data_IF_957954505172
#
_entry.id   IF_957954505172
#
_cell.length_a   1.000
_cell.length_b   1.000
_cell.length_c   1.000
_cell.angle_alpha   90.00
_cell.angle_beta   90.00
_cell.angle_gamma   90.00
#
_symmetry.space_group_name_H-M   'P 1'
#
loop_
_entity.id
_entity.type
_entity.pdbx_description
1 polymer ?
#
# COMPACT_ATOMS: atom_id res chain seq x y z
N UNK A 1 26.49 -0.16 -0.59
CA UNK A 1 25.45 -0.62 0.06
C UNK A 1 24.73 -0.27 0.35
N UNK A 2 23.16 -0.86 -0.14
CA UNK A 2 22.14 -0.22 -0.56
C UNK A 2 20.84 -1.20 0.59
N UNK A 3 21.48 -0.91 2.05
CA UNK A 3 20.31 -1.15 2.63
C UNK A 3 19.07 -0.17 3.22
N UNK A 4 18.07 -0.76 1.92
CA UNK A 4 16.35 -0.38 2.58
C UNK A 4 16.09 -1.24 3.33
N UNK A 5 14.49 -0.78 3.92
CA UNK A 5 13.65 -1.01 4.88
C UNK A 5 12.59 -2.47 4.24
N UNK A 6 12.96 -3.79 4.93
CA UNK A 6 11.72 -4.76 4.61
C UNK A 6 10.74 -4.81 5.46
N UNK A 7 9.51 -5.23 4.98
CA UNK A 7 8.52 -5.15 5.55
C UNK A 7 8.27 -5.74 6.89
N UNK A 8 8.25 -5.30 8.21
CA UNK A 8 7.81 -5.07 9.51
C UNK A 8 8.59 -4.49 10.10
N UNK A 9 8.22 -2.83 10.74
CA UNK A 9 8.70 -1.70 11.55
C UNK A 9 9.98 -2.04 11.79
N UNK A 10 10.77 -2.43 11.30
CA UNK A 10 12.44 -2.62 11.82
C UNK A 10 13.07 -3.57 11.09
N UNK A 11 13.56 -4.13 9.73
CA UNK A 11 14.20 -5.53 9.12
C UNK A 11 14.74 -4.72 7.91
N UNK A 12 16.02 -4.72 7.93
CA UNK A 12 16.92 -4.50 7.56
C UNK A 12 16.90 -5.44 6.02
N UNK A 13 16.79 -5.07 4.73
CA UNK A 13 16.73 -5.68 3.63
C UNK A 13 18.17 -6.43 3.18
N UNK A 14 18.14 -7.36 2.89
CA UNK A 14 19.19 -8.14 2.11
C UNK A 14 19.80 -7.40 0.65
N UNK A 15 18.80 -7.08 0.63
CA UNK A 15 18.84 -6.56 -1.35
C UNK A 15 17.37 -5.61 -1.54
N UNK A 16 17.72 -4.78 -2.68
CA UNK A 16 16.78 -4.06 -3.17
C UNK A 16 15.31 -5.03 -3.59
N UNK A 17 15.60 -6.20 -4.30
CA UNK A 17 14.51 -7.09 -4.63
C UNK A 17 14.21 -7.26 -3.18
N UNK A 18 14.56 -8.17 -2.60
CA UNK A 18 13.61 -7.89 -1.38
C UNK A 18 12.51 -6.84 -0.94
N UNK A 19 13.70 -5.48 -0.62
CA UNK A 19 12.83 -4.56 -0.19
C UNK A 19 11.47 -4.11 -1.14
N UNK A 20 11.42 -4.65 -2.06
CA UNK A 20 10.35 -4.25 -3.44
C UNK A 20 9.41 -5.00 -3.19
N UNK A 21 9.43 -6.72 -3.35
CA UNK A 21 8.98 -7.61 -2.88
C UNK A 21 8.02 -7.02 -1.45
N UNK A 22 8.76 -7.12 -0.49
CA UNK A 22 8.33 -6.13 0.93
C UNK A 22 7.25 -5.57 0.83
N UNK A 23 7.58 -4.15 0.52
CA UNK A 23 6.65 -3.35 -0.32
C UNK A 23 5.70 -3.16 -0.99
N UNK A 24 5.70 -4.12 -1.74
CA UNK A 24 4.17 -4.43 -3.18
C UNK A 24 3.39 -5.53 -2.05
N UNK A 25 3.81 -6.23 -1.23
CA UNK A 25 3.06 -7.42 -0.25
C UNK A 25 2.46 -6.70 0.84
N UNK A 26 3.23 -5.25 1.41
CA UNK A 26 2.09 -4.45 2.56
C UNK A 26 1.35 -3.18 1.60
N UNK A 27 1.80 -2.94 0.65
CA UNK A 27 0.92 -1.88 -0.21
C UNK A 27 -0.49 -3.00 -0.44
N UNK A 28 -0.29 -3.97 -0.81
CA UNK A 28 -1.09 -4.88 -0.94
C UNK A 28 -2.56 -5.09 0.16
N UNK A 29 -1.98 -5.59 1.22
CA UNK A 29 -1.97 -5.55 2.87
C UNK A 29 -2.93 -4.34 3.02
N UNK A 30 -2.24 -3.19 3.14
CA UNK A 30 -2.68 -1.77 3.63
C UNK A 30 -4.06 -1.64 2.81
N UNK A 31 -3.84 -1.94 1.75
CA UNK A 31 -5.23 -1.11 0.70
C UNK A 31 -6.35 -2.06 0.92
N UNK A 32 -6.37 -3.46 0.47
CA UNK A 32 -7.16 -4.14 0.57
C UNK A 32 -7.90 -4.93 1.84
N UNK A 33 -6.90 -4.94 3.00
CA UNK A 33 -7.33 -5.58 4.01
C UNK A 33 -7.28 -4.76 5.35
N UNK A 34 -6.74 -3.26 5.43
CA UNK A 34 -6.56 -3.04 6.99
C UNK A 34 -7.47 -2.16 7.03
N UNK A 35 -8.61 -2.52 7.57
CA UNK A 35 -10.04 -0.89 7.85
C UNK A 35 -8.55 -0.10 8.36
N UNK A 36 -9.43 1.06 8.20
CA UNK A 36 -8.94 2.07 8.66
C UNK A 36 -10.18 3.45 9.89
N UNK A 37 -9.64 3.98 10.96
CA UNK A 37 -10.29 4.31 11.55
C UNK A 37 -10.98 5.71 11.35
N UNK A 38 -9.80 6.30 10.38
CA UNK A 38 -10.33 7.46 9.44
C UNK A 38 -11.14 7.12 8.22
N UNK A 39 -11.32 6.16 7.80
CA UNK A 39 -12.60 5.80 7.25
C UNK A 39 -13.50 5.37 7.13
N UNK A 40 -13.98 5.21 8.66
CA UNK A 40 -15.37 4.54 8.96
C UNK A 40 -15.61 3.23 9.19
N UNK A 41 -13.90 2.43 9.63
CA UNK A 41 -13.15 1.21 9.01
C UNK A 41 -13.46 0.72 8.00
N UNK A 42 -13.06 1.11 6.78
CA UNK A 42 -13.44 0.86 5.65
C UNK A 42 -11.48 0.67 5.10
N UNK A 43 -11.42 -0.12 3.92
CA UNK A 43 -9.93 -0.44 3.29
C UNK A 43 -10.26 0.93 2.78
N UNK A 44 -8.94 1.51 2.35
CA UNK A 44 -8.80 2.93 1.18
C UNK A 44 -9.03 2.40 -0.16
N UNK A 45 -9.42 0.84 -0.42
CA UNK A 45 -9.58 0.42 -1.73
C UNK A 45 -11.41 0.69 -1.36
N UNK A 46 -12.22 0.32 -0.72
CA UNK A 46 -13.85 0.44 -0.81
C UNK A 46 -13.36 2.20 -0.84
N UNK A 47 -12.83 3.15 -0.50
CA UNK A 47 -12.75 4.18 0.12
C UNK A 47 -12.68 5.20 -1.34
N UNK A 48 -11.89 4.74 -2.04
CA UNK A 48 -10.92 5.70 -2.66
C UNK A 48 -11.25 4.86 -4.38
N UNK A 49 -11.40 3.96 -4.56
CA UNK A 49 -11.11 3.13 -5.76
C UNK A 49 -13.17 3.09 -6.07
N UNK A 50 -13.88 3.33 -5.46
CA UNK A 50 -15.19 3.66 -6.17
C UNK A 50 -15.38 4.90 -6.29
N UNK A 51 -14.58 6.05 -5.70
CA UNK A 51 -14.75 7.30 -5.98
C UNK A 51 -13.76 7.84 -7.35
N UNK A 52 -12.45 7.28 -6.86
CA UNK A 52 -11.74 7.51 -8.51
C UNK A 52 -11.97 7.37 -10.06
N UNK A 53 -13.27 6.53 -9.98
CA UNK A 53 -14.05 6.06 -11.52
C UNK A 53 -14.67 7.43 -11.80
N UNK A 54 -15.09 8.74 -11.19
CA UNK A 54 -15.31 10.01 -11.90
C UNK A 54 -14.69 11.11 -12.13
N UNK A 55 -13.41 10.81 -12.80
CA UNK A 55 -12.63 11.78 -12.95
C UNK A 55 -13.23 11.55 -14.62
N UNK A 56 -14.20 12.79 -15.42
CA UNK A 56 -14.13 12.91 -16.55
C UNK A 56 -13.22 13.53 -17.67
N UNK A 57 -12.32 12.45 -18.26
CA UNK A 57 -11.46 12.60 -19.04
C UNK A 57 -11.87 13.25 -20.23
N UNK A 58 -12.10 14.81 -20.03
CA UNK A 58 -12.40 15.37 -20.93
C UNK A 58 -11.55 16.02 -22.26
N UNK A 59 -11.20 15.14 -23.56
CA UNK A 59 -10.58 15.13 -24.26
C UNK A 59 -10.69 16.51 -25.38
#
# INVERSE_FOLDING_TARGET
MVRGLCHKYLRVCDSVIAAREGLTRYLGFYNTRRPHSSLDWRTPDQAYLNTSRRIPIVA
#
